data_IF_410448017690
#
_entry.id   IF_410448017690
#
_cell.length_a   1.000
_cell.length_b   1.000
_cell.length_c   1.000
_cell.angle_alpha   90.00
_cell.angle_beta   90.00
_cell.angle_gamma   90.00
#
_symmetry.space_group_name_H-M   'P 1'
#
loop_
_entity.id
_entity.type
_entity.pdbx_description
1 polymer ?
#
# COMPACT_ATOMS: atom_id res chain seq x y z
N UNK A 1 -15.74 -32.60 19.56
CA UNK A 1 -15.24 -31.52 18.65
C UNK A 1 -16.36 -30.22 18.37
N UNK A 2 -16.64 -29.49 19.10
CA UNK A 2 -17.78 -28.24 19.07
C UNK A 2 -17.01 -27.02 18.35
N UNK A 3 -17.74 -26.91 17.26
CA UNK A 3 -17.00 -25.60 16.78
C UNK A 3 -17.85 -24.40 17.57
N UNK A 4 -17.32 -23.15 18.46
CA UNK A 4 -18.38 -22.51 18.86
C UNK A 4 -18.74 -21.47 17.88
N UNK A 5 -19.89 -20.96 17.41
CA UNK A 5 -20.15 -20.01 16.24
C UNK A 5 -19.61 -18.52 16.98
N UNK A 6 -18.87 -17.75 15.74
CA UNK A 6 -18.60 -16.24 16.31
C UNK A 6 -16.96 -16.04 16.68
N UNK A 7 -15.88 -16.92 15.68
CA UNK A 7 -14.49 -16.60 16.17
C UNK A 7 -14.37 -15.38 15.20
N UNK A 8 -14.21 -14.45 15.93
CA UNK A 8 -14.08 -12.88 15.51
C UNK A 8 -12.35 -13.47 15.41
N UNK A 9 -11.34 -12.63 14.44
CA UNK A 9 -10.21 -12.71 14.41
C UNK A 9 -9.50 -12.15 15.48
N UNK A 10 -9.25 -12.95 16.30
CA UNK A 10 -9.00 -13.02 17.83
C UNK A 10 -7.36 -13.42 17.46
N UNK A 11 -6.94 -13.82 16.67
CA UNK A 11 -4.96 -14.44 16.44
C UNK A 11 -4.58 -13.35 15.94
N UNK A 12 -3.72 -12.24 17.03
CA UNK A 12 -2.65 -11.36 16.25
C UNK A 12 -1.70 -12.02 15.26
N UNK A 13 -1.45 -13.01 15.04
CA UNK A 13 -0.59 -13.64 14.20
C UNK A 13 -0.88 -13.96 13.06
N UNK A 14 -2.55 -14.22 13.18
CA UNK A 14 -2.95 -14.45 11.78
C UNK A 14 -3.27 -13.56 11.22
N UNK A 15 -3.44 -12.51 12.00
CA UNK A 15 -3.74 -11.23 11.38
C UNK A 15 -2.67 -10.44 10.67
N UNK A 16 -0.90 -10.83 11.14
CA UNK A 16 -0.02 -10.31 11.31
C UNK A 16 0.71 -10.70 9.64
N UNK A 17 0.01 -12.56 9.76
CA UNK A 17 0.63 -13.03 8.49
C UNK A 17 -0.13 -12.94 7.38
N UNK A 18 -1.56 -12.56 7.41
CA UNK A 18 -2.49 -12.07 6.19
C UNK A 18 -1.59 -10.49 5.97
N UNK A 19 -1.85 -10.17 6.67
CA UNK A 19 -1.00 -8.20 6.19
C UNK A 19 0.18 -8.69 5.29
N UNK A 20 1.38 -9.10 6.05
CA UNK A 20 2.59 -9.85 5.10
C UNK A 20 2.01 -10.11 3.70
N UNK A 21 1.45 -11.33 3.78
CA UNK A 21 0.89 -11.76 2.45
C UNK A 21 0.61 -10.54 1.30
N UNK A 22 -0.39 -9.95 2.17
CA UNK A 22 -1.07 -8.92 1.43
C UNK A 22 -0.41 -7.85 0.54
N UNK A 23 0.77 -7.76 1.52
CA UNK A 23 1.94 -6.58 1.65
C UNK A 23 2.56 -6.88 0.15
N UNK A 24 2.73 -8.21 0.39
CA UNK A 24 4.26 -8.85 -0.69
C UNK A 24 3.27 -8.95 -1.97
N UNK A 25 2.42 -9.54 -1.86
CA UNK A 25 1.70 -9.72 -2.94
C UNK A 25 1.46 -8.06 -4.27
N UNK A 26 1.04 -7.61 -3.08
CA UNK A 26 0.71 -6.07 -3.98
C UNK A 26 2.13 -5.05 -4.00
N UNK A 27 2.93 -5.66 -3.02
CA UNK A 27 4.59 -4.75 -3.64
C UNK A 27 5.40 -5.94 -4.97
N UNK A 28 4.65 -7.58 -5.02
CA UNK A 28 4.98 -7.46 -6.08
C UNK A 28 4.52 -7.30 -7.41
N UNK A 29 3.10 -7.10 -7.45
CA UNK A 29 2.30 -6.29 -8.21
C UNK A 29 3.06 -5.36 -8.95
N UNK A 30 3.43 -4.41 -8.40
CA UNK A 30 4.30 -3.18 -8.30
C UNK A 30 5.79 -3.56 -9.53
N UNK A 31 6.03 -4.46 -9.57
CA UNK A 31 7.38 -4.97 -10.07
C UNK A 31 7.39 -5.36 -11.53
N UNK A 32 5.81 -6.14 -11.32
CA UNK A 32 5.60 -6.88 -12.75
C UNK A 32 4.74 -5.76 -13.50
N UNK A 33 4.21 -4.67 -13.16
CA UNK A 33 3.66 -3.66 -14.02
C UNK A 33 5.32 -3.07 -14.69
N UNK A 34 6.02 -2.69 -13.84
CA UNK A 34 7.61 -2.26 -14.39
C UNK A 34 7.71 -3.67 -15.63
N UNK A 35 7.54 -4.72 -15.17
CA UNK A 35 7.75 -5.60 -16.21
C UNK A 35 7.74 -5.65 -17.14
N UNK A 36 5.84 -5.61 -17.54
CA UNK A 36 5.48 -5.45 -18.30
C UNK A 36 5.26 -4.04 -19.50
N UNK A 37 5.79 -3.11 -18.69
CA UNK A 37 6.24 -1.98 -19.78
C UNK A 37 7.58 -1.52 -20.30
N UNK A 38 8.42 -2.77 -20.00
CA UNK A 38 9.82 -3.20 -20.38
C UNK A 38 9.42 -4.07 -21.63
N UNK A 39 8.50 -5.04 -21.50
CA UNK A 39 8.40 -6.02 -22.19
C UNK A 39 7.56 -4.77 -23.55
N UNK A 40 6.73 -3.67 -23.33
CA UNK A 40 5.53 -3.43 -24.01
C UNK A 40 6.59 -2.54 -25.12
N UNK A 41 7.39 -1.64 -23.80
CA UNK A 41 8.10 -0.49 -24.34
C UNK A 41 8.62 -0.35 -26.31
N UNK A 42 8.74 -1.53 -26.47
CA UNK A 42 9.26 -1.80 -28.13
C UNK A 42 8.22 -1.68 -29.18
N UNK A 43 6.95 -1.41 -28.58
CA UNK A 43 5.48 -1.17 -29.25
C UNK A 43 4.79 -0.13 -29.14
N UNK A 44 5.43 0.51 -28.14
CA UNK A 44 4.48 1.72 -27.90
C UNK A 44 5.26 3.27 -28.53
N UNK A 45 4.58 3.61 -29.09
CA UNK A 45 4.71 5.13 -30.15
C UNK A 45 5.12 6.57 -28.83
N UNK A 46 6.14 7.18 -29.31
CA UNK A 46 6.15 8.44 -28.01
C UNK A 46 5.05 8.78 -28.70
N UNK A 47 3.84 9.74 -27.80
CA UNK A 47 2.91 10.61 -28.13
C UNK A 47 3.27 11.33 -27.07
N UNK A 48 2.59 13.26 -27.43
CA UNK A 48 3.06 14.22 -26.37
C UNK A 48 1.72 14.41 -26.18
N UNK A 49 1.12 14.22 -25.00
CA UNK A 49 -0.15 14.70 -24.23
C UNK A 49 0.27 15.01 -23.06
N UNK A 50 0.24 16.54 -22.71
CA UNK A 50 1.07 17.01 -21.75
C UNK A 50 -0.11 17.37 -20.64
N UNK A 51 -1.20 17.57 -20.87
CA UNK A 51 -2.61 17.62 -19.76
C UNK A 51 -3.01 16.28 -18.80
N UNK A 52 -2.71 15.19 -19.64
CA UNK A 52 -3.16 13.91 -19.17
C UNK A 52 -2.44 13.13 -18.28
N UNK A 53 -1.18 13.81 -18.49
CA UNK A 53 0.34 13.53 -17.75
C UNK A 53 0.59 14.18 -16.11
N UNK A 54 -0.22 15.68 -16.34
CA UNK A 54 0.03 16.31 -15.54
C UNK A 54 -1.16 16.12 -14.45
N UNK A 55 -2.68 15.94 -15.34
CA UNK A 55 -3.74 15.30 -14.25
C UNK A 55 -3.21 13.71 -13.14
N UNK A 56 -2.87 13.14 -14.07
CA UNK A 56 -2.31 11.42 -13.64
C UNK A 56 -1.08 11.93 -12.06
N UNK A 57 -0.26 13.21 -12.37
CA UNK A 57 0.96 13.23 -11.57
C UNK A 57 0.24 13.77 -10.28
N UNK A 58 -0.73 14.94 -10.21
CA UNK A 58 -1.71 15.55 -9.93
C UNK A 58 -2.39 14.51 -8.87
N UNK A 59 -3.04 13.55 -9.59
CA UNK A 59 -3.81 12.81 -8.60
C UNK A 59 -2.72 11.45 -7.84
N UNK A 60 -1.44 11.08 -8.38
CA UNK A 60 -0.24 10.52 -7.40
C UNK A 60 -0.33 11.49 -6.62
N UNK A 61 0.24 12.29 -6.95
CA UNK A 61 0.56 13.27 -5.27
C UNK A 61 -0.50 13.66 -4.50
N UNK A 62 -1.76 13.57 -4.74
CA UNK A 62 -2.78 13.22 -3.70
C UNK A 62 -2.61 12.22 -2.92
N UNK A 63 -2.84 10.78 -3.81
CA UNK A 63 -3.00 9.45 -3.43
C UNK A 63 -1.48 9.72 -2.12
N UNK A 64 -0.60 10.20 -2.44
CA UNK A 64 1.13 10.14 -1.83
C UNK A 64 0.71 11.20 -0.69
N UNK A 65 0.23 12.37 -0.56
CA UNK A 65 -0.02 12.73 0.52
C UNK A 65 -1.59 12.03 1.89
N UNK A 66 -2.17 11.65 0.90
CA UNK A 66 -3.19 11.09 1.83
C UNK A 66 -2.31 9.63 2.85
N UNK A 67 -1.69 9.14 1.74
CA UNK A 67 -0.97 7.71 2.81
C UNK A 67 -0.26 8.64 3.86
N UNK A 68 0.64 9.67 3.44
CA UNK A 68 1.59 10.20 4.45
C UNK A 68 0.83 10.96 5.74
N UNK A 69 -0.14 11.12 4.91
CA UNK A 69 -1.35 11.92 6.31
C UNK A 69 -1.79 10.27 7.22
N UNK A 70 -2.83 9.84 6.49
CA UNK A 70 -2.82 8.14 7.37
C UNK A 70 -1.79 7.68 8.01
N UNK A 71 -0.31 7.67 7.16
CA UNK A 71 0.59 6.82 8.47
C UNK A 71 1.61 7.75 9.30
N UNK A 72 1.63 9.33 9.01
CA UNK A 72 2.18 10.03 10.27
C UNK A 72 1.11 10.42 11.21
N UNK A 73 -0.03 10.47 11.22
CA UNK A 73 -1.36 11.38 11.80
C UNK A 73 -2.32 10.37 12.87
N UNK A 74 -2.59 9.44 12.04
CA UNK A 74 -3.13 7.98 12.82
C UNK A 74 -2.71 6.91 13.10
N UNK A 75 -1.83 6.07 12.31
CA UNK A 75 -1.35 4.97 13.02
C UNK A 75 -0.41 4.90 14.81
N UNK A 76 -0.07 6.33 15.01
CA UNK A 76 1.08 6.89 16.45
C UNK A 76 -0.36 6.86 16.96
N UNK A 77 -1.22 7.32 17.13
CA UNK A 77 -2.36 7.20 18.61
C UNK A 77 -2.67 6.07 18.69
N UNK A 78 -3.83 5.32 17.35
CA UNK A 78 -3.78 3.92 17.39
C UNK A 78 -3.29 3.18 18.35
N UNK A 79 -1.82 2.82 17.90
CA UNK A 79 -1.05 2.31 18.85
C UNK A 79 -0.62 2.58 20.23
N UNK A 80 -1.17 3.99 20.38
CA UNK A 80 -0.65 4.30 21.91
C UNK A 80 -1.91 4.35 22.72
N UNK A 81 -3.36 4.11 22.20
CA UNK A 81 -4.78 4.22 22.76
C UNK A 81 -4.53 2.93 23.34
N UNK A 82 -4.25 2.89 24.91
CA UNK A 82 -4.50 1.39 25.68
C UNK A 82 -5.76 0.72 26.00
N UNK A 83 -7.17 1.70 25.80
CA UNK A 83 -8.14 1.97 26.35
C UNK A 83 -9.58 1.39 25.20
N UNK A 84 -9.49 0.74 24.33
CA UNK A 84 -10.24 0.01 23.49
C UNK A 84 -10.60 -1.05 23.23
N UNK A 85 -11.60 -1.30 22.96
CA UNK A 85 -12.11 -2.55 22.63
C UNK A 85 -10.61 -3.40 21.57
N UNK A 86 -10.13 -4.04 21.70
CA UNK A 86 -8.80 -5.35 21.19
C UNK A 86 -9.24 -5.52 19.84
N UNK A 87 -10.34 -5.75 19.49
CA UNK A 87 -11.31 -6.33 18.28
C UNK A 87 -11.01 -5.12 17.36
N UNK A 88 -12.16 -4.09 17.56
CA UNK A 88 -12.37 -2.81 17.17
C UNK A 88 -11.30 -2.12 16.26
N UNK A 89 -9.87 -2.29 17.68
CA UNK A 89 -8.35 -1.68 17.17
C UNK A 89 -7.76 -2.36 16.20
N UNK A 90 -7.96 -3.88 16.02
CA UNK A 90 -7.59 -4.47 15.41
C UNK A 90 -8.47 -4.47 13.84
N UNK A 91 -9.57 -4.46 13.26
CA UNK A 91 -10.18 -3.96 12.63
C UNK A 91 -9.90 -2.43 12.04
N UNK A 92 -9.92 -1.40 12.86
CA UNK A 92 -9.44 -0.15 11.95
C UNK A 92 -7.81 0.33 11.74
N UNK A 93 -6.93 -0.88 12.79
CA UNK A 93 -5.72 -0.70 11.53
C UNK A 93 -5.32 -1.92 10.45
N UNK A 94 -6.47 -2.88 10.39
CA UNK A 94 -6.48 -3.12 8.82
C UNK A 94 -6.93 -2.52 7.94
N UNK A 95 -8.12 -1.69 8.30
CA UNK A 95 -8.29 -0.81 7.38
C UNK A 95 -7.75 0.41 6.85
N UNK A 96 -6.59 1.05 8.00
CA UNK A 96 -5.76 1.89 6.88
C UNK A 96 -4.94 1.06 6.90
N UNK A 97 -4.12 -0.06 6.69
CA UNK A 97 -3.02 -0.69 6.00
C UNK A 97 -3.70 -1.00 4.75
N UNK A 98 -4.58 -1.58 4.85
CA UNK A 98 -5.53 -1.82 3.59
C UNK A 98 -5.30 -0.69 2.31
N UNK A 99 -6.17 0.56 2.51
CA UNK A 99 -6.39 1.59 2.43
C UNK A 99 -5.16 1.79 1.51
N UNK A 100 -3.97 1.85 2.97
CA UNK A 100 -2.50 2.60 2.22
C UNK A 100 -1.77 1.95 1.49
N UNK A 101 -1.68 0.76 1.47
CA UNK A 101 -1.51 -0.67 0.36
C UNK A 101 -2.15 0.02 -1.20
N UNK A 102 -3.82 0.01 -0.77
CA UNK A 102 -4.12 0.66 -2.00
C UNK A 102 -4.10 1.52 -2.71
N UNK A 103 -3.63 2.66 -1.82
CA UNK A 103 -3.44 4.08 -2.34
C UNK A 103 -2.12 4.21 -3.16
N UNK A 104 -0.95 3.28 -2.50
CA UNK A 104 0.16 2.73 -3.46
C UNK A 104 0.25 2.19 -4.24
N UNK A 105 -0.50 1.44 -4.82
CA UNK A 105 -1.18 0.31 -5.75
C UNK A 105 -0.96 1.50 -6.79
N UNK A 106 -2.03 2.52 -6.38
CA UNK A 106 -2.89 3.56 -7.61
C UNK A 106 -1.99 4.23 -7.86
N UNK A 107 -0.76 4.80 -7.44
CA UNK A 107 -0.04 5.48 -7.63
C UNK A 107 1.09 5.03 -8.78
N UNK A 108 1.71 4.23 -8.73
CA UNK A 108 2.09 2.85 -9.39
C UNK A 108 1.42 2.93 -10.62
N UNK A 109 -0.38 2.52 -10.75
CA UNK A 109 -0.96 2.35 -11.91
C UNK A 109 -1.15 3.40 -12.73
N UNK A 110 -0.83 4.68 -12.28
CA UNK A 110 -0.67 6.01 -12.54
C UNK A 110 0.85 6.19 -13.78
N UNK A 111 1.42 6.00 -12.66
CA UNK A 111 2.97 5.41 -13.83
C UNK A 111 2.83 4.86 -14.55
N UNK A 112 2.27 3.47 -15.03
CA UNK A 112 2.16 2.32 -15.53
C UNK A 112 1.47 3.11 -16.86
N UNK A 113 -0.04 3.99 -16.27
CA UNK A 113 -0.63 5.27 -17.34
C UNK A 113 0.17 6.03 -18.29
N UNK A 114 0.96 6.72 -17.70
CA UNK A 114 1.78 7.53 -18.29
C UNK A 114 2.26 6.88 -19.35
N UNK A 115 3.27 6.10 -18.82
CA UNK A 115 4.03 5.15 -19.74
C UNK A 115 3.78 4.30 -21.03
N UNK A 116 2.50 3.44 -21.04
CA UNK A 116 1.28 3.33 -21.76
C UNK A 116 1.02 4.37 -22.97
N UNK A 117 0.55 5.45 -22.51
CA UNK A 117 0.23 6.45 -22.70
C UNK A 117 1.38 7.07 -24.24
N UNK A 118 2.84 6.23 -24.13
CA UNK A 118 3.70 7.00 -24.32
C UNK A 118 4.58 8.02 -23.91
N UNK A 119 4.46 8.61 -22.91
CA UNK A 119 5.12 8.79 -21.89
C UNK A 119 6.70 8.26 -22.21
N UNK A 120 7.75 8.85 -21.53
CA UNK A 120 9.18 8.50 -21.19
C UNK A 120 9.79 8.01 -19.76
N UNK A 121 10.26 6.95 -20.33
CA UNK A 121 10.63 5.89 -18.87
C UNK A 121 10.90 6.71 -17.90
N UNK A 122 11.97 7.88 -18.01
CA UNK A 122 12.06 9.23 -16.93
C UNK A 122 10.72 9.86 -16.33
N UNK A 123 9.61 10.13 -16.95
CA UNK A 123 8.30 10.58 -16.95
C UNK A 123 7.62 9.44 -15.82
N UNK A 124 7.38 8.02 -16.27
CA UNK A 124 6.87 7.33 -15.11
C UNK A 124 7.44 7.06 -14.19
N UNK A 125 8.97 6.30 -14.06
CA UNK A 125 9.75 6.37 -12.75
C UNK A 125 9.58 6.59 -11.12
N UNK A 126 9.29 7.90 -11.35
CA UNK A 126 8.97 8.74 -10.23
C UNK A 126 7.92 8.39 -9.78
N UNK A 127 6.78 7.75 -10.23
CA UNK A 127 5.64 7.22 -10.08
C UNK A 127 5.67 5.94 -9.26
N UNK A 128 6.76 4.92 -9.90
CA UNK A 128 7.30 3.66 -8.99
C UNK A 128 8.01 3.97 -8.14
N UNK A 129 8.94 4.46 -8.32
CA UNK A 129 9.86 4.92 -6.86
C UNK A 129 8.96 6.38 -5.67
N UNK A 130 8.03 6.84 -6.22
CA UNK A 130 6.93 7.20 -5.17
C UNK A 130 6.52 5.85 -4.46
N UNK A 131 5.19 5.06 -5.71
CA UNK A 131 4.46 3.72 -4.62
C UNK A 131 5.71 2.53 -3.74
N UNK A 132 6.83 2.46 -4.24
CA UNK A 132 8.24 1.83 -3.45
C UNK A 132 8.01 2.33 -1.98
N UNK A 133 8.24 3.82 -2.23
CA UNK A 133 8.69 4.45 -0.66
C UNK A 133 7.50 4.59 -0.30
N UNK A 134 6.40 4.17 -0.45
CA UNK A 134 4.69 4.43 0.11
C UNK A 134 4.97 3.13 0.92
N UNK A 135 5.28 1.95 0.19
CA UNK A 135 5.06 0.56 0.46
C UNK A 135 5.96 0.59 1.65
N UNK A 136 7.61 0.82 1.35
CA UNK A 136 8.36 0.97 2.94
C UNK A 136 8.30 1.06 3.57
N UNK A 137 7.29 2.63 3.58
CA UNK A 137 7.05 3.50 4.86
C UNK A 137 5.98 2.63 5.79
N UNK A 138 4.76 1.98 4.95
CA UNK A 138 3.91 1.52 5.34
C UNK A 138 4.13 0.30 5.72
N UNK A 139 5.12 -0.67 5.79
CA UNK A 139 6.05 -1.82 6.11
C UNK A 139 4.63 -2.05 7.39
N UNK A 140 4.28 -3.34 7.39
CA UNK A 140 3.24 -3.94 8.47
C UNK A 140 3.91 -4.01 9.66
N UNK A 141 4.25 -3.25 10.53
CA UNK A 141 4.29 -3.60 11.81
C UNK A 141 3.15 -4.12 12.88
N UNK A 142 3.82 -5.34 13.61
CA UNK A 142 2.72 -6.00 14.13
C UNK A 142 2.87 -5.59 15.80
N UNK A 143 1.66 -5.37 16.29
CA UNK A 143 1.83 -5.50 17.37
C UNK A 143 2.43 -6.52 18.52
N UNK A 144 3.61 -6.13 19.70
CA UNK A 144 3.50 -7.34 20.06
C UNK A 144 2.64 -8.44 20.43
N UNK A 145 2.80 -9.57 20.73
CA UNK A 145 1.77 -10.33 20.83
C UNK A 145 1.83 -10.27 22.44
N UNK A 146 0.32 -9.77 23.23
CA UNK A 146 0.57 -10.08 24.39
C UNK A 146 1.09 -11.48 25.41
N UNK A 147 2.64 -11.80 25.92
CA UNK A 147 2.93 -13.03 26.74
C UNK A 147 4.38 -12.96 25.99
N UNK A 148 5.35 -11.74 25.44
CA UNK A 148 6.80 -11.98 26.30
C UNK A 148 7.59 -11.53 27.05
N UNK A 149 7.89 -12.91 28.35
CA UNK A 149 8.21 -12.38 29.15
C UNK A 149 9.35 -11.32 28.75
N UNK A 150 9.26 -10.23 29.41
CA UNK A 150 10.76 -9.64 29.14
C UNK A 150 11.27 -9.70 30.71
N UNK A 151 12.48 -10.12 30.80
CA UNK A 151 13.07 -10.80 31.90
C UNK A 151 13.51 -9.49 33.08
#
# INVERSE_FOLDING_TARGET
>A
MHYPPGSAPTDPAAFSRFLKILYFTLFGTVGLYWLVLEMLAANVEPRESGMEKTLLAALAAACGVVVLYFRFSRIPPLLAEASGDFSQRLARLRFHYILSYTLSEAVALYGFVVRMLGGAREEAAPFFLGAVALFLLCYPRVPPARGSPTG
#
